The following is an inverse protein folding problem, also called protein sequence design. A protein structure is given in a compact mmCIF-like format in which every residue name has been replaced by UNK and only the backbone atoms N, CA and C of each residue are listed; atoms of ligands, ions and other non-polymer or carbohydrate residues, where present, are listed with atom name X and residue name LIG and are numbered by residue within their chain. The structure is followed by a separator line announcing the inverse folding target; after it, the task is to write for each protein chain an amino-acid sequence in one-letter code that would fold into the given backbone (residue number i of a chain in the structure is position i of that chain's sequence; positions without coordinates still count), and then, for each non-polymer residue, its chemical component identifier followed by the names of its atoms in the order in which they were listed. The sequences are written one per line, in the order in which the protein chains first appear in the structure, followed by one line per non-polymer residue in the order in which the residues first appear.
data_IF_743086797864
#
_entry.id   IF_743086797864
#
_cell.length_a   1.000
_cell.length_b   1.000
_cell.length_c   1.000
_cell.angle_alpha   90.00
_cell.angle_beta   90.00
_cell.angle_gamma   90.00
#
_symmetry.space_group_name_H-M   'P 1'
#
loop_
_entity.id
_entity.type
_entity.pdbx_description
1 polymer ?
#
# COMPACT_ATOMS: atom_id res chain seq x y z
N UNK A 1 13.79 -4.41 -0.94
CA UNK A 1 12.96 -4.07 -1.58
C UNK A 1 11.05 -4.21 -0.69
N UNK A 2 10.98 -5.30 -0.58
CA UNK A 2 10.06 -6.49 -0.41
C UNK A 2 9.28 -5.65 1.42
N UNK A 3 10.45 -5.40 2.19
CA UNK A 3 10.11 -4.79 3.31
C UNK A 3 8.94 -3.78 3.47
N UNK A 4 9.32 -3.11 2.56
CA UNK A 4 9.21 -1.87 2.54
C UNK A 4 7.68 -1.94 2.13
N UNK A 5 6.89 -2.73 1.39
CA UNK A 5 5.34 -2.73 1.13
C UNK A 5 4.90 -2.83 2.56
N UNK A 6 5.48 -3.62 3.25
CA UNK A 6 5.26 -3.92 4.91
C UNK A 6 4.81 -2.79 5.26
N UNK A 7 5.69 -1.90 5.39
CA UNK A 7 5.95 -0.61 6.53
C UNK A 7 4.23 -0.29 6.01
N UNK A 8 3.94 0.26 4.26
CA UNK A 8 3.12 1.11 3.96
C UNK A 8 1.79 0.39 4.72
N UNK A 9 1.48 -0.97 4.57
CA UNK A 9 0.49 -1.64 5.04
C UNK A 9 0.47 -1.46 6.89
N UNK A 10 1.37 -2.11 7.42
CA UNK A 10 1.44 -0.80 8.54
C UNK A 10 0.71 0.08 9.08
N UNK A 11 1.92 1.41 8.29
CA UNK A 11 0.74 3.12 8.65
C UNK A 11 -0.22 2.53 8.46
N UNK A 12 -1.24 2.31 7.54
CA UNK A 12 -2.15 2.44 7.10
C UNK A 12 -3.06 2.05 8.41
N UNK A 13 -3.13 0.65 8.79
CA UNK A 13 -4.02 -0.31 10.13
C UNK A 13 -3.42 0.54 11.18
N UNK A 14 -2.08 1.13 11.76
CA UNK A 14 -2.16 2.11 12.55
C UNK A 14 -2.54 3.34 12.28
N UNK A 15 -2.79 4.35 11.46
CA UNK A 15 -3.80 5.02 11.52
C UNK A 15 -5.21 4.72 11.65
N UNK A 16 -6.16 3.68 10.49
CA UNK A 16 -7.36 3.22 10.57
C UNK A 16 -7.83 2.94 12.14
N UNK A 17 -6.97 2.36 12.95
CA UNK A 17 -6.66 1.50 14.16
C UNK A 17 -6.85 3.03 15.41
N UNK A 18 -6.55 3.87 14.72
CA UNK A 18 -6.95 5.39 15.98
C UNK A 18 -7.94 5.88 15.98
N UNK A 19 -8.65 5.96 14.92
CA UNK A 19 -9.74 6.17 14.31
C UNK A 19 -10.94 5.06 14.27
N UNK A 20 -10.66 4.19 15.31
CA UNK A 20 -11.90 3.65 15.13
C UNK A 20 -12.78 3.86 16.64
N UNK A 21 -13.75 4.16 16.55
CA UNK A 21 -15.22 4.70 17.40
C UNK A 21 -16.33 3.33 17.58
N UNK A 22 -16.91 3.44 18.51
CA UNK A 22 -17.85 2.46 18.88
C UNK A 22 -19.17 3.22 18.25
N UNK A 23 -19.27 4.57 18.10
CA UNK A 23 -20.61 5.58 17.46
C UNK A 23 -20.10 5.77 15.85
N UNK A 24 -20.07 5.24 14.98
CA UNK A 24 -19.34 5.31 13.67
C UNK A 24 -20.53 5.57 12.55
N UNK A 25 -20.54 6.24 11.68
CA UNK A 25 -21.81 6.25 10.25
C UNK A 25 -21.55 5.16 9.61
N UNK A 26 -22.14 4.17 9.13
CA UNK A 26 -21.97 3.29 7.82
C UNK A 26 -20.63 3.66 6.80
N UNK A 27 -21.07 4.91 6.45
CA UNK A 27 -20.35 5.07 5.30
C UNK A 27 -18.40 5.54 5.74
N UNK A 28 -18.58 5.70 7.43
CA UNK A 28 -17.28 5.76 7.46
C UNK A 28 -16.20 4.47 7.76
N UNK A 29 -17.18 3.71 8.17
CA UNK A 29 -16.87 2.01 8.33
C UNK A 29 -16.45 1.63 7.11
N UNK A 30 -17.53 1.69 6.02
CA UNK A 30 -17.32 1.16 4.41
C UNK A 30 -15.84 1.73 4.15
N UNK A 31 -15.63 2.73 4.12
CA UNK A 31 -14.49 4.47 3.93
C UNK A 31 -12.74 2.94 4.30
N UNK A 32 -13.02 3.44 5.95
CA UNK A 32 -11.67 2.57 6.44
C UNK A 32 -11.52 1.26 5.80
N UNK A 33 -12.64 0.11 5.56
CA UNK A 33 -12.59 -1.02 5.03
C UNK A 33 -11.78 -1.17 3.72
N UNK A 34 -12.56 -0.10 2.75
CA UNK A 34 -12.18 0.37 0.99
C UNK A 34 -10.61 0.93 1.34
N UNK A 35 -10.32 1.73 2.31
CA UNK A 35 -8.92 1.75 2.92
C UNK A 35 -7.80 0.88 2.67
N UNK A 36 -8.11 0.17 3.97
CA UNK A 36 -7.57 -1.18 3.86
C UNK A 36 -7.08 -2.58 2.78
N UNK A 37 -8.13 -2.03 2.31
CA UNK A 37 -8.17 -3.48 0.64
C UNK A 37 -7.78 -2.72 -0.03
N UNK A 38 -7.62 -1.22 -0.61
CA UNK A 38 -6.68 -0.69 -1.39
C UNK A 38 -5.36 -0.64 -1.00
N UNK A 39 -4.66 -0.39 -0.29
CA UNK A 39 -3.54 -0.62 0.42
C UNK A 39 -2.91 -1.93 0.33
N UNK A 40 -3.74 -3.09 0.73
CA UNK A 40 -3.38 -4.66 0.98
C UNK A 40 -3.24 -5.46 -0.35
N UNK A 41 -4.23 -5.26 -1.07
CA UNK A 41 -4.16 -5.65 -3.03
C UNK A 41 -3.33 -4.93 -3.92
N UNK A 42 -2.83 -3.22 -3.26
CA UNK A 42 -1.46 -2.98 -4.28
C UNK A 42 -0.37 -3.75 -3.87
N UNK A 43 -0.40 -3.82 -2.44
CA UNK A 43 0.83 -4.04 -2.12
C UNK A 43 1.29 -5.65 -2.50
N UNK A 44 0.09 -6.36 -2.01
CA UNK A 44 0.38 -7.93 -2.79
C UNK A 44 0.62 -7.80 -4.52
N UNK A 45 0.01 -7.44 -4.88
CA UNK A 45 0.29 -6.93 -6.69
C UNK A 45 1.72 -6.47 -6.72
N UNK A 46 1.97 -5.61 -6.05
CA UNK A 46 3.69 -4.80 -5.96
C UNK A 46 4.59 -6.36 -5.68
N UNK A 47 4.36 -6.71 -4.31
CA UNK A 47 4.98 -7.68 -3.94
C UNK A 47 5.20 -9.02 -4.89
N UNK A 48 4.09 -8.89 -5.63
CA UNK A 48 4.43 -10.33 -6.32
C UNK A 48 5.49 -9.83 -7.55
N UNK A 49 5.04 -8.80 -8.53
CA UNK A 49 5.92 -8.01 -9.18
C UNK A 49 7.00 -8.24 -8.70
N UNK A 50 7.89 -7.54 -7.21
CA UNK A 50 8.91 -7.49 -6.86
C UNK A 50 9.43 -9.25 -6.90
N UNK A 51 8.88 -9.84 -6.56
CA UNK A 51 9.42 -11.41 -6.56
C UNK A 51 9.85 -11.71 -7.75
N UNK A 52 9.31 -12.01 -9.22
CA UNK A 52 9.58 -12.69 -10.05
C UNK A 52 10.66 -11.81 -10.66
N UNK A 53 10.42 -10.24 -10.67
CA UNK A 53 11.46 -9.18 -11.34
C UNK A 53 12.81 -9.77 -10.71
N UNK A 54 12.82 -9.92 -9.04
CA UNK A 54 13.92 -9.96 -8.63
C UNK A 54 14.35 -11.54 -8.79
N UNK A 55 14.00 -12.35 -8.98
CA UNK A 55 14.27 -13.83 -9.02
C UNK A 55 14.56 -13.73 -10.75
N UNK A 56 14.31 -13.26 -11.78
CA UNK A 56 14.36 -13.06 -13.00
C UNK A 56 16.27 -12.31 -13.06
N UNK A 57 15.99 -11.04 -12.14
CA UNK A 57 16.83 -9.99 -12.16
C UNK A 57 18.09 -10.89 -11.54
N UNK A 58 18.28 -11.35 -10.35
CA UNK A 58 19.85 -12.31 -10.09
C UNK A 58 20.30 -12.90 -10.60
N UNK A 59 19.31 -13.75 -11.60
CA UNK A 59 19.75 -14.43 -12.28
C UNK A 59 20.23 -14.23 -13.61
N UNK A 60 20.06 -13.30 -14.27
CA UNK A 60 20.63 -12.67 -14.98
C UNK A 60 22.07 -11.72 -14.94
N UNK A 61 21.67 -10.97 -13.43
CA UNK A 61 22.94 -10.48 -13.36
C UNK A 61 24.00 -11.41 -12.66
N UNK A 62 24.07 -12.15 -12.46
CA UNK A 62 25.14 -13.54 -12.46
C UNK A 62 25.66 -14.01 -13.50
N UNK A 63 24.87 -13.66 -14.75
CA UNK A 63 25.65 -14.24 -16.47
C UNK A 63 26.13 -13.04 -16.55
N UNK A 64 26.18 -11.79 -16.30
CA UNK A 64 26.62 -10.50 -16.57
C UNK A 64 25.96 -9.19 -15.82
N UNK A 65 26.57 -8.77 -15.07
CA UNK A 65 26.91 -7.28 -13.93
C UNK A 65 26.52 -6.58 -14.40
N UNK A 66 26.72 -5.89 -15.88
CA UNK A 66 26.27 -4.84 -16.21
C UNK A 66 24.51 -4.87 -16.23
N UNK A 67 23.90 -6.13 -16.24
CA UNK A 67 22.28 -6.00 -15.89
C UNK A 67 21.97 -5.32 -14.68
N UNK A 68 22.95 -5.07 -14.18
CA UNK A 68 21.84 -4.54 -12.19
C UNK A 68 21.36 -3.27 -12.66
N UNK A 69 22.15 -2.26 -12.85
CA UNK A 69 21.44 -1.20 -13.55
C UNK A 69 20.15 -1.32 -13.76
N UNK A 70 19.60 -2.04 -14.95
CA UNK A 70 18.47 -2.45 -15.72
C UNK A 70 17.50 -2.89 -14.41
N UNK A 71 17.86 -3.88 -13.99
CA UNK A 71 17.05 -4.69 -12.51
C UNK A 71 16.60 -3.73 -11.61
N UNK A 72 17.38 -2.74 -10.77
CA UNK A 72 17.18 -1.86 -9.85
C UNK A 72 16.23 -1.26 -11.15
N UNK A 73 15.99 -0.41 -11.91
CA UNK A 73 15.00 0.64 -12.80
C UNK A 73 13.68 -0.22 -12.32
N UNK A 74 13.71 -1.09 -12.70
CA UNK A 74 12.43 -2.27 -12.90
C UNK A 74 11.47 -2.28 -11.85
N UNK A 75 12.87 -2.09 -10.48
CA UNK A 75 12.71 -2.92 -9.42
C UNK A 75 11.70 -1.26 -8.39
N UNK A 76 12.09 -0.72 -9.04
CA UNK A 76 11.59 1.04 -8.50
C UNK A 76 10.08 1.33 -8.67
N UNK A 77 9.95 0.87 -10.18
CA UNK A 77 8.80 0.95 -10.93
C UNK A 77 7.96 -0.14 -10.12
N UNK A 78 8.08 -1.43 -10.27
CA UNK A 78 7.26 -2.06 -9.54
C UNK A 78 6.71 -1.56 -8.47
N UNK A 79 7.91 -0.72 -7.33
CA UNK A 79 7.84 -0.18 -6.09
C UNK A 79 6.77 0.69 -6.25
N UNK A 80 6.68 1.75 -7.07
CA UNK A 80 5.78 2.68 -7.41
C UNK A 80 4.17 2.44 -6.99
N UNK A 81 3.87 1.10 -7.62
CA UNK A 81 2.61 0.53 -7.45
C UNK A 81 1.90 0.30 -6.21
N UNK A 82 3.11 -0.29 -4.92
CA UNK A 82 2.90 -0.02 -3.87
C UNK A 82 2.08 1.03 -3.37
N UNK A 83 3.43 2.13 -3.25
CA UNK A 83 2.99 3.87 -3.17
C UNK A 83 1.67 4.21 -3.64
N UNK A 84 1.52 4.71 -5.00
CA UNK A 84 0.13 4.25 -5.11
C UNK A 84 -1.36 4.28 -4.27
N UNK A 85 -1.17 2.37 -3.95
CA UNK A 85 -2.17 2.32 -3.06
C UNK A 85 -1.92 3.13 -1.65
N UNK A 86 -1.10 3.43 -1.12
CA UNK A 86 -0.60 4.03 0.39
C UNK A 86 -1.69 5.32 0.37
N UNK A 87 -1.49 6.12 -0.81
CA UNK A 87 -1.47 7.76 -1.33
C UNK A 87 -3.43 7.65 -1.18
N UNK A 88 -3.91 6.10 -2.00
CA UNK A 88 -5.12 5.96 -2.05
C UNK A 88 -5.97 6.16 -0.83
N UNK A 89 -5.19 4.96 -0.08
CA UNK A 89 -5.54 4.70 1.25
C UNK A 89 -6.00 6.03 1.91
N UNK A 90 -5.01 6.99 2.25
CA UNK A 90 -4.62 8.05 2.76
C UNK A 90 -5.65 9.00 2.26
N UNK A 91 -5.59 9.57 1.33
CA UNK A 91 -6.69 10.01 1.13
C UNK A 91 -8.11 9.50 1.81
N UNK A 92 -8.49 8.53 1.21
CA UNK A 92 -9.70 7.84 1.59
C UNK A 92 -10.13 8.09 3.28
N UNK A 93 -8.83 7.90 4.18
CA UNK A 93 -8.38 8.50 5.45
C UNK A 93 -8.84 9.79 5.79
N UNK A 94 -8.81 10.35 5.02
CA UNK A 94 -8.28 11.84 5.30
C UNK A 94 -10.19 12.52 4.88
N UNK A 95 -10.83 11.48 4.34
CA UNK A 95 -12.07 11.98 3.99
C UNK A 95 -13.20 11.35 5.10
N UNK A 96 -12.55 10.24 5.69
CA UNK A 96 -12.92 9.32 6.58
C UNK A 96 -13.48 10.56 8.07
N UNK A 97 -12.52 10.93 8.31
CA UNK A 97 -12.38 11.99 9.66
C UNK A 97 -12.90 13.10 9.37
N UNK A 98 -13.33 13.63 8.11
CA UNK A 98 -14.19 15.10 8.18
C UNK A 98 -15.61 14.71 8.17
N UNK A 99 -15.98 13.71 8.00
CA UNK A 99 -17.62 13.25 8.47
C UNK A 99 -18.22 12.75 9.47
N UNK A 100 -17.40 12.44 10.13
CA UNK A 100 -17.83 12.46 11.49
C UNK A 100 -18.53 13.29 12.31
N UNK A 101 -18.84 14.34 11.87
CA UNK A 101 -19.33 15.86 12.37
C UNK A 101 -20.95 15.49 12.72
N UNK A 102 -21.17 14.61 13.82
CA UNK A 102 -22.23 15.01 14.64
C UNK A 102 -23.69 14.38 13.57
N UNK A 103 -23.96 13.06 13.44
CA UNK A 103 -25.64 12.90 13.57
C UNK A 103 -26.04 13.17 14.84
N UNK A 104 -26.08 14.24 15.81
CA UNK A 104 -26.72 14.08 16.76
C UNK A 104 -28.08 14.01 16.36
N UNK A 105 -28.92 12.90 16.55
CA UNK A 105 -30.11 12.48 17.42
C UNK A 105 -30.04 12.32 18.99
#
# INVERSE_FOLDING_TARGET
MAGILGIYGLVVSVLIANNLAQEMTLYTSLLQLGAGLAVGLCGLAAGFAIGIVGDAGVRGTAQQSRLYVGMILILIFAEVLGLYGLIVALLMNARAGVIDFKCSS
#
